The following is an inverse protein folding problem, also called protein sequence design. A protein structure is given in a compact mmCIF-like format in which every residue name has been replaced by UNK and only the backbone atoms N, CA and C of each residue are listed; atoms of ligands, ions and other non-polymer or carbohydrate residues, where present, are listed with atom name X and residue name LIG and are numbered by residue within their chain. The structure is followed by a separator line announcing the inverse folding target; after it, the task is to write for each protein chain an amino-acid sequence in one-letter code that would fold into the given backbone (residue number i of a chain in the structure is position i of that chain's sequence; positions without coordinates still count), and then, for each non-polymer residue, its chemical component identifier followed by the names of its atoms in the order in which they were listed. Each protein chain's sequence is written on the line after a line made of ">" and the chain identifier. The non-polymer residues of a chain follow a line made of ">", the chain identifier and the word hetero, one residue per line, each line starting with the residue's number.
data_IF_693358760547
#
_entry.id   IF_693358760547
#
_cell.length_a   1.000
_cell.length_b   1.000
_cell.length_c   1.000
_cell.angle_alpha   90.00
_cell.angle_beta   90.00
_cell.angle_gamma   90.00
#
_symmetry.space_group_name_H-M   'P 1'
#
loop_
_entity.id
_entity.type
_entity.pdbx_description
1 polymer ?
#
# COMPACT_ATOMS: atom_id res chain seq x y z
N UNK A 1 -4.20 -25.94 38.81
CA UNK A 1 -2.48 -25.32 39.03
C UNK A 1 -2.52 -24.63 38.03
N UNK A 2 -1.95 -23.16 37.74
CA UNK A 2 -1.98 -22.66 36.31
C UNK A 2 -0.92 -22.84 35.45
N UNK A 3 -1.07 -23.67 34.71
CA UNK A 3 -0.03 -23.89 33.26
C UNK A 3 0.43 -22.98 32.50
N UNK A 4 1.79 -22.98 32.72
CA UNK A 4 2.88 -21.82 32.13
C UNK A 4 1.99 -21.54 30.44
N UNK A 5 1.59 -20.75 30.63
CA UNK A 5 0.70 -20.17 29.07
C UNK A 5 2.10 -19.74 28.15
N UNK A 6 2.37 -20.44 27.11
CA UNK A 6 3.13 -20.33 25.95
C UNK A 6 2.99 -19.04 24.98
N UNK A 7 2.87 -17.81 25.58
CA UNK A 7 2.51 -17.02 24.63
C UNK A 7 3.80 -16.12 24.41
N UNK A 8 3.48 -15.64 22.71
CA UNK A 8 4.50 -15.25 22.13
C UNK A 8 4.07 -14.11 21.25
N UNK A 9 4.31 -12.67 21.94
CA UNK A 9 3.90 -11.52 21.07
C UNK A 9 4.89 -11.15 20.39
N UNK A 10 4.54 -10.66 18.93
CA UNK A 10 5.68 -9.16 18.52
C UNK A 10 4.65 -8.15 17.18
N UNK A 11 5.55 -7.26 17.22
CA UNK A 11 4.90 -6.28 16.17
C UNK A 11 5.88 -6.54 14.65
N UNK A 12 4.87 -6.44 13.57
CA UNK A 12 5.28 -6.88 12.54
C UNK A 12 4.07 -5.96 11.52
N UNK A 13 5.28 -5.15 10.85
CA UNK A 13 4.31 -4.57 9.33
C UNK A 13 3.68 -5.60 8.58
N UNK A 14 2.67 -5.21 8.48
CA UNK A 14 1.65 -5.96 7.56
C UNK A 14 2.31 -6.04 6.26
N UNK A 15 3.22 -5.37 5.66
CA UNK A 15 4.00 -5.29 4.59
C UNK A 15 4.89 -4.75 4.47
N UNK A 16 6.17 -4.67 3.76
CA UNK A 16 7.47 -4.33 4.26
C UNK A 16 7.45 -2.89 3.76
N UNK A 17 7.50 -1.55 4.62
CA UNK A 17 7.36 -0.59 3.98
C UNK A 17 8.12 0.11 3.25
N UNK A 18 7.98 -0.06 2.18
CA UNK A 18 8.56 0.99 1.19
C UNK A 18 8.03 2.24 0.88
N UNK A 19 8.37 3.50 2.01
CA UNK A 19 7.96 4.67 1.51
C UNK A 19 8.38 4.95 0.32
N UNK A 20 7.28 5.37 -0.38
CA UNK A 20 7.73 6.05 -2.40
C UNK A 20 7.96 7.60 -2.04
N UNK A 21 9.03 7.87 -2.38
CA UNK A 21 9.94 9.32 -2.05
C UNK A 21 8.72 10.02 -2.66
N UNK A 22 8.92 11.51 -2.41
CA UNK A 22 8.23 12.51 -3.23
C UNK A 22 8.37 12.58 -4.94
N UNK A 23 9.39 12.21 -5.40
CA UNK A 23 10.13 11.97 -6.57
C UNK A 23 9.55 10.87 -7.04
N UNK A 24 8.88 9.76 -6.40
CA UNK A 24 8.35 8.58 -7.21
C UNK A 24 7.13 9.07 -7.97
N UNK A 25 6.28 10.08 -6.76
CA UNK A 25 4.99 10.18 -7.62
C UNK A 25 5.56 11.60 -9.15
N UNK A 26 6.27 12.32 -8.88
CA UNK A 26 6.59 13.02 -9.78
C UNK A 26 7.03 12.23 -11.04
N UNK A 27 7.69 10.88 -11.04
CA UNK A 27 8.38 10.73 -12.20
C UNK A 27 7.25 10.09 -12.74
N UNK A 28 6.07 9.13 -11.78
CA UNK A 28 5.14 9.12 -12.49
C UNK A 28 4.06 9.58 -12.87
N UNK A 29 3.73 10.88 -12.37
CA UNK A 29 2.82 11.82 -13.07
C UNK A 29 3.75 12.44 -14.32
N UNK A 30 4.89 12.52 -14.97
CA UNK A 30 5.77 12.88 -15.49
C UNK A 30 5.58 12.11 -16.85
N UNK A 31 5.59 10.62 -16.51
CA UNK A 31 5.23 9.92 -17.71
C UNK A 31 3.83 9.70 -18.18
N UNK A 32 2.97 9.66 -16.90
CA UNK A 32 1.64 9.33 -17.44
C UNK A 32 1.13 10.29 -18.03
N UNK A 33 1.65 11.70 -17.83
CA UNK A 33 0.81 13.51 -18.41
C UNK A 33 1.65 12.75 -19.98
N UNK A 34 2.83 13.26 -20.54
CA UNK A 34 3.31 12.28 -21.41
C UNK A 34 2.82 11.38 -22.58
N UNK A 35 2.45 10.65 -21.85
CA UNK A 35 1.76 9.22 -22.96
C UNK A 35 0.19 9.52 -22.87
N UNK A 36 -0.70 10.40 -22.27
CA UNK A 36 -2.01 10.78 -22.39
C UNK A 36 -1.99 11.79 -23.43
N UNK A 37 -1.10 12.87 -23.14
CA UNK A 37 -0.83 13.91 -24.44
C UNK A 37 -0.61 12.92 -25.96
N UNK A 38 0.30 12.42 -25.79
CA UNK A 38 0.89 11.50 -26.85
C UNK A 38 -0.47 10.90 -27.41
N UNK A 39 -1.45 9.99 -26.43
CA UNK A 39 -2.78 9.41 -27.31
C UNK A 39 -3.90 10.46 -27.93
N UNK A 40 -3.61 11.84 -27.10
CA UNK A 40 -4.73 12.81 -27.80
C UNK A 40 -3.97 13.09 -29.22
N UNK A 41 -2.62 13.30 -29.20
CA UNK A 41 -2.20 13.30 -30.82
C UNK A 41 -2.14 12.30 -31.76
N UNK A 42 -2.24 11.35 -31.56
CA UNK A 42 -2.43 9.66 -32.31
C UNK A 42 -4.35 9.98 -32.32
N UNK A 43 -5.09 10.76 -31.76
CA UNK A 43 -6.60 10.65 -31.91
C UNK A 43 -6.85 9.50 -31.08
N UNK A 44 -6.22 8.95 -30.28
CA UNK A 44 -7.16 8.16 -28.70
C UNK A 44 -7.63 8.53 -27.90
N UNK A 45 -8.28 9.43 -27.98
CA UNK A 45 -8.99 10.23 -26.50
C UNK A 45 -9.03 9.14 -25.45
N UNK A 46 -10.05 8.03 -25.70
CA UNK A 46 -10.03 6.99 -24.73
C UNK A 46 -8.95 6.51 -23.80
N UNK A 47 -7.84 5.91 -24.71
CA UNK A 47 -6.50 6.04 -24.00
C UNK A 47 -5.98 7.04 -23.41
N UNK A 48 -6.28 8.15 -24.13
CA UNK A 48 -5.88 9.29 -22.61
C UNK A 48 -6.54 9.13 -21.62
N UNK A 49 -8.03 9.01 -21.36
CA UNK A 49 -8.31 8.92 -20.28
C UNK A 49 -8.32 7.93 -19.22
N UNK A 50 -8.29 6.67 -20.16
CA UNK A 50 -7.42 5.47 -19.19
C UNK A 50 -6.20 5.86 -18.67
N UNK A 51 -5.67 6.24 -19.07
CA UNK A 51 -4.02 6.97 -18.58
C UNK A 51 -4.12 7.33 -17.64
N UNK A 52 -5.00 8.50 -17.43
CA UNK A 52 -5.19 9.40 -16.44
C UNK A 52 -6.07 8.87 -15.10
N UNK A 53 -7.17 7.90 -15.53
CA UNK A 53 -8.05 7.32 -14.37
C UNK A 53 -6.94 6.22 -13.84
N UNK A 54 -5.84 5.57 -14.43
CA UNK A 54 -5.18 3.91 -14.02
C UNK A 54 -3.92 4.95 -12.62
N UNK A 55 -3.48 5.97 -13.10
CA UNK A 55 -2.70 6.92 -12.39
C UNK A 55 -3.18 7.58 -11.41
N UNK A 56 -4.13 8.16 -11.44
CA UNK A 56 -5.17 8.54 -10.23
C UNK A 56 -5.52 7.59 -9.41
N UNK A 57 -5.86 6.25 -9.67
CA UNK A 57 -5.96 5.20 -8.98
C UNK A 57 -4.78 4.80 -8.27
N UNK A 58 -3.83 4.44 -8.70
CA UNK A 58 -2.83 4.29 -8.40
C UNK A 58 -2.01 5.08 -7.43
N UNK A 59 -2.11 6.66 -7.73
CA UNK A 59 -1.27 7.52 -6.72
C UNK A 59 -2.79 6.86 -5.45
N UNK A 60 -3.74 6.85 -5.53
CA UNK A 60 -4.27 6.70 -4.10
C UNK A 60 -4.07 5.74 -3.53
N UNK A 61 -3.54 4.86 -4.28
CA UNK A 61 -2.96 3.10 -3.99
C UNK A 61 -1.64 3.32 -2.77
N UNK A 62 -0.96 3.77 -3.56
CA UNK A 62 0.04 4.20 -3.21
C UNK A 62 0.74 5.10 -2.51
N UNK A 63 -0.44 5.93 -2.02
CA UNK A 63 -0.49 6.90 -0.43
C UNK A 63 -1.41 6.25 0.28
N UNK A 64 -1.35 4.78 0.79
CA UNK A 64 -1.96 4.19 2.11
C UNK A 64 -0.87 3.80 2.90
N UNK A 65 -1.06 4.00 3.97
CA UNK A 65 -0.07 3.55 4.50
C UNK A 65 0.47 2.32 5.22
N UNK A 66 1.43 1.32 5.30
CA UNK A 66 0.91 0.14 5.66
C UNK A 66 0.77 0.07 7.14
N UNK A 67 -0.43 -0.48 7.86
CA UNK A 67 -1.24 -0.81 9.10
C UNK A 67 -0.13 -1.58 9.77
N UNK A 68 0.51 -1.51 10.82
CA UNK A 68 1.71 -2.59 11.89
C UNK A 68 0.40 -2.98 12.40
N UNK A 69 1.08 -4.20 12.91
CA UNK A 69 0.10 -5.52 12.65
C UNK A 69 0.64 -6.23 14.28
N UNK A 70 -0.43 -6.51 14.99
CA UNK A 70 0.23 -7.24 16.46
C UNK A 70 -0.34 -8.95 16.06
N UNK A 71 0.75 -9.96 16.24
CA UNK A 71 0.92 -11.12 15.81
C UNK A 71 1.04 -11.48 17.49
N UNK A 72 -0.03 -12.32 17.66
CA UNK A 72 -0.05 -13.26 19.02
C UNK A 72 0.21 -14.69 18.88
N UNK A 73 1.16 -16.10 18.69
CA UNK A 73 0.73 -16.81 19.16
C UNK A 73 1.16 -17.37 20.87
N UNK A 74 -0.34 -18.31 20.45
CA UNK A 74 -0.94 -18.83 22.21
C UNK A 74 -0.99 -20.44 21.74
N UNK A 75 -1.49 -21.22 22.97
CA UNK A 75 -2.11 -22.97 22.72
C UNK A 75 -3.18 -22.59 21.97
N UNK A 76 -3.58 -21.76 21.69
CA UNK A 76 -5.49 -22.08 20.61
C UNK A 76 -4.98 -21.51 19.30
N UNK A 77 -3.50 -21.26 18.71
CA UNK A 77 -3.07 -20.83 17.29
C UNK A 77 -2.00 -19.64 17.66
N UNK A 78 -2.78 -18.65 16.35
CA UNK A 78 -2.32 -17.76 15.53
C UNK A 78 -3.32 -16.67 15.41
N UNK A 79 -3.28 -15.37 16.42
CA UNK A 79 -4.40 -14.53 16.65
C UNK A 79 -3.84 -13.34 15.67
N UNK A 80 -4.54 -12.38 15.20
CA UNK A 80 -4.29 -10.68 14.22
C UNK A 80 -4.85 -9.89 15.13
N UNK A 81 -3.74 -9.19 15.89
CA UNK A 81 -4.37 -8.05 16.45
C UNK A 81 -4.20 -6.75 16.41
N UNK A 82 -4.68 -5.89 16.27
CA UNK A 82 -4.95 -4.27 15.99
C UNK A 82 -3.75 -3.76 18.01
N UNK A 83 -2.93 -3.31 17.12
CA UNK A 83 -2.08 -2.63 18.59
C UNK A 83 -2.80 -1.28 18.83
N UNK A 84 -2.71 -0.98 20.25
CA UNK A 84 -3.89 -0.33 20.19
C UNK A 84 -2.63 0.90 20.38
N UNK A 85 -3.24 2.30 19.42
CA UNK A 85 -2.56 3.41 19.17
C UNK A 85 -3.04 4.00 20.73
N UNK A 86 -1.78 4.75 21.50
CA UNK A 86 -2.09 4.82 22.79
C UNK A 86 -1.71 6.52 22.17
#
# INVERSE_FOLDING_TARGET
>A
MPQPSFKIEWDAHEYEHKERSPDWFWAVGIISVSLAIASVIFGNIILGILILISVFTLALFAGRPPSTLHVTIDEKGISRGKVPTR
#
